data_IF_770647249268
#
_entry.id   IF_770647249268
#
_cell.length_a   1.000
_cell.length_b   1.000
_cell.length_c   1.000
_cell.angle_alpha   90.00
_cell.angle_beta   90.00
_cell.angle_gamma   90.00
#
_symmetry.space_group_name_H-M   'P 1'
#
loop_
_entity.id
_entity.type
_entity.pdbx_description
1 polymer ?
#
# COMPACT_ATOMS: atom_id res chain seq x y z
N UNK A 1 -42.89 21.10 28.18
CA UNK A 1 -41.84 21.28 27.11
C UNK A 1 -42.65 19.98 26.41
N UNK A 2 -42.70 19.29 25.04
CA UNK A 2 -43.16 18.64 23.99
C UNK A 2 -42.21 17.67 23.96
N UNK A 3 -42.29 16.54 24.12
CA UNK A 3 -41.45 15.42 23.97
C UNK A 3 -41.48 14.82 22.58
N UNK A 4 -40.62 14.84 21.24
CA UNK A 4 -40.88 14.97 19.37
C UNK A 4 -40.60 13.68 20.03
N UNK A 5 -41.70 12.58 20.00
CA UNK A 5 -41.61 11.25 19.76
C UNK A 5 -40.96 10.90 17.94
N UNK A 6 -39.88 10.59 18.31
CA UNK A 6 -39.07 9.59 17.28
C UNK A 6 -39.40 8.61 16.71
N UNK A 7 -40.00 9.18 15.33
CA UNK A 7 -41.27 7.95 14.66
C UNK A 7 -39.91 7.28 14.22
N UNK A 8 -40.34 5.70 13.97
CA UNK A 8 -39.67 4.84 13.13
C UNK A 8 -38.91 5.29 11.60
N UNK A 9 -39.49 6.22 11.11
CA UNK A 9 -39.53 6.81 9.63
C UNK A 9 -38.36 7.35 10.18
N UNK A 10 -38.19 8.63 11.10
CA UNK A 10 -37.41 9.48 11.23
C UNK A 10 -35.95 8.42 11.69
N UNK A 11 -36.01 7.51 12.31
CA UNK A 11 -34.93 6.32 12.39
C UNK A 11 -34.45 5.89 11.07
N UNK A 12 -35.20 5.36 10.44
CA UNK A 12 -34.91 4.74 8.73
C UNK A 12 -34.16 6.09 7.84
N UNK A 13 -34.59 7.63 8.05
CA UNK A 13 -33.60 8.62 7.41
C UNK A 13 -32.42 8.71 8.11
N UNK A 14 -32.21 8.67 9.56
CA UNK A 14 -30.77 9.00 10.15
C UNK A 14 -30.09 7.75 9.84
N UNK A 15 -30.54 6.51 9.74
CA UNK A 15 -29.75 5.53 9.77
C UNK A 15 -29.57 5.74 7.98
N UNK A 16 -29.94 5.89 6.77
CA UNK A 16 -29.60 6.01 5.59
C UNK A 16 -28.34 6.82 5.41
N UNK A 17 -28.31 8.31 6.38
CA UNK A 17 -27.83 9.27 6.19
C UNK A 17 -26.17 8.63 7.01
N UNK A 18 -26.42 8.02 7.90
CA UNK A 18 -25.37 7.69 8.57
C UNK A 18 -24.47 6.72 7.37
N UNK A 19 -25.31 5.75 6.50
CA UNK A 19 -24.38 4.98 5.42
C UNK A 19 -24.26 5.35 4.80
N UNK A 20 -24.86 6.58 3.97
CA UNK A 20 -24.32 7.56 2.87
C UNK A 20 -23.03 8.14 3.07
N UNK A 21 -22.80 8.57 4.19
CA UNK A 21 -21.95 9.19 4.76
C UNK A 21 -20.68 8.47 5.03
N UNK A 22 -20.76 7.37 5.22
CA UNK A 22 -19.52 6.61 5.88
C UNK A 22 -18.90 6.32 4.49
N UNK A 23 -20.11 5.25 3.41
CA UNK A 23 -19.54 5.53 1.90
C UNK A 23 -19.04 7.07 1.26
N UNK A 24 -19.42 8.03 2.00
CA UNK A 24 -18.72 9.44 1.30
C UNK A 24 -17.41 9.25 1.73
N UNK A 25 -17.27 9.24 2.66
CA UNK A 25 -16.08 9.35 3.63
C UNK A 25 -14.84 7.93 3.39
N UNK A 26 -15.39 6.75 2.98
CA UNK A 26 -14.63 6.07 2.57
C UNK A 26 -13.99 6.42 1.05
N UNK A 27 -14.76 6.30 0.45
CA UNK A 27 -14.39 7.12 -1.36
C UNK A 27 -13.42 8.14 -1.36
N UNK A 28 -13.99 9.06 -0.62
CA UNK A 28 -12.41 10.08 -0.21
C UNK A 28 -11.07 9.61 0.40
N UNK A 29 -11.42 9.00 1.23
CA UNK A 29 -10.12 8.26 1.91
C UNK A 29 -9.46 7.45 0.56
N UNK A 30 -9.98 6.94 -0.58
CA UNK A 30 -10.13 6.38 -1.62
C UNK A 30 -9.44 7.06 -2.88
N UNK A 31 -9.11 8.80 -2.34
CA UNK A 31 -8.52 9.27 -3.23
C UNK A 31 -6.99 9.07 -3.27
N UNK A 32 -6.64 7.81 -3.49
CA UNK A 32 -5.64 7.29 -3.49
C UNK A 32 -4.71 7.95 -4.36
N UNK A 33 -3.61 8.54 -4.07
CA UNK A 33 -2.77 8.78 -5.23
C UNK A 33 -2.74 7.93 -6.13
N UNK A 34 -2.39 8.70 -7.22
CA UNK A 34 -2.74 7.36 -8.60
C UNK A 34 -0.81 7.37 -8.78
N UNK A 35 -0.50 6.32 -7.82
CA UNK A 35 0.94 5.69 -7.84
C UNK A 35 1.09 5.03 -9.30
N UNK A 36 1.74 5.69 -9.93
CA UNK A 36 2.10 5.32 -11.38
C UNK A 36 3.24 3.84 -11.12
N UNK A 37 2.25 3.08 -11.26
CA UNK A 37 3.35 1.19 -11.13
C UNK A 37 4.25 1.13 -12.69
N UNK A 38 5.40 0.79 -12.17
CA UNK A 38 6.37 0.87 -13.05
C UNK A 38 6.99 -1.09 -13.34
N UNK A 39 7.42 -1.53 -14.37
CA UNK A 39 7.97 -2.93 -14.19
C UNK A 39 9.58 -2.82 -13.84
N UNK A 40 10.58 -3.61 -13.36
CA UNK A 40 11.53 -3.10 -13.24
C UNK A 40 12.49 -4.53 -13.55
N UNK A 41 12.89 -5.12 -14.24
CA UNK A 41 13.52 -6.20 -14.55
C UNK A 41 12.80 -7.36 -14.19
N UNK A 42 13.59 -8.62 -14.18
CA UNK A 42 13.44 -9.80 -13.67
C UNK A 42 14.11 -10.03 -12.27
N UNK A 43 13.61 -10.47 -11.28
CA UNK A 43 14.10 -11.09 -9.73
C UNK A 43 15.09 -12.27 -10.23
N UNK A 44 16.66 -11.55 -9.88
CA UNK A 44 17.75 -12.54 -10.10
C UNK A 44 18.03 -13.13 -8.82
N UNK A 45 18.15 -12.39 -7.63
CA UNK A 45 18.63 -12.59 -6.44
C UNK A 45 17.98 -11.90 -5.31
N UNK A 46 17.62 -12.55 -4.10
CA UNK A 46 17.04 -12.14 -3.01
C UNK A 46 18.08 -12.23 -1.71
N UNK A 47 18.32 -11.71 -0.96
CA UNK A 47 18.89 -11.70 0.37
C UNK A 47 18.82 -10.88 1.60
N UNK A 48 18.73 -11.69 2.67
CA UNK A 48 18.85 -10.61 3.65
C UNK A 48 20.28 -9.67 4.27
N UNK A 49 19.79 -8.67 4.55
CA UNK A 49 21.18 -7.56 4.72
C UNK A 49 21.07 -7.68 6.27
N UNK A 50 22.12 -7.95 7.38
CA UNK A 50 22.33 -7.86 8.82
C UNK A 50 22.08 -6.43 9.26
N UNK A 51 20.95 -6.32 10.07
CA UNK A 51 21.10 -5.38 10.62
C UNK A 51 21.01 -5.11 12.28
N UNK A 52 21.77 -4.55 12.59
CA UNK A 52 21.62 -3.47 14.18
C UNK A 52 20.04 -4.15 15.18
N UNK A 53 20.30 -4.75 15.83
CA UNK A 53 18.97 -4.84 17.03
C UNK A 53 17.87 -3.64 16.76
N UNK A 54 17.75 -2.54 16.86
CA UNK A 54 17.25 -1.12 16.60
C UNK A 54 17.38 -0.64 14.95
N UNK A 55 17.12 -1.66 14.36
CA UNK A 55 17.49 -0.72 13.04
C UNK A 55 16.55 -2.01 12.25
N UNK A 56 15.66 -1.42 11.52
CA UNK A 56 14.34 -2.96 10.39
C UNK A 56 15.03 -3.40 9.63
N UNK A 57 14.44 -4.82 9.42
CA UNK A 57 15.49 -5.59 8.55
C UNK A 57 15.75 -4.80 7.34
N UNK A 58 16.59 -5.24 6.40
CA UNK A 58 16.67 -4.86 5.14
C UNK A 58 16.95 -5.76 4.12
N UNK A 59 16.06 -6.12 3.01
CA UNK A 59 16.85 -7.03 2.01
C UNK A 59 16.83 -6.18 0.38
N UNK A 60 18.04 -7.12 0.22
CA UNK A 60 18.97 -6.84 -1.19
C UNK A 60 17.63 -7.45 -2.14
N UNK A 61 17.29 -7.01 -3.40
CA UNK A 61 17.00 -7.41 -4.44
C UNK A 61 17.74 -7.34 -5.64
N UNK A 62 18.06 -8.27 -6.45
CA UNK A 62 19.03 -7.97 -7.89
C UNK A 62 18.19 -8.25 -8.66
N UNK A 63 18.16 -7.81 -9.39
CA UNK A 63 17.62 -7.63 -11.08
C UNK A 63 18.47 -7.67 -11.75
N UNK A 64 17.58 -7.92 -13.23
CA UNK A 64 18.98 -8.20 -14.53
C UNK A 64 18.75 -6.73 -14.99
N UNK A 65 17.77 -5.54 -14.18
CA UNK A 65 18.28 -4.15 -14.77
C UNK A 65 18.84 -3.55 -13.55
N UNK A 66 18.68 -3.61 -12.69
CA UNK A 66 19.08 -2.72 -11.06
C UNK A 66 19.43 -3.87 -9.65
N UNK A 67 20.01 -2.88 -9.03
CA UNK A 67 19.67 -3.69 -7.78
C UNK A 67 19.10 -2.69 -6.80
N UNK A 68 18.39 -3.11 -5.85
CA UNK A 68 17.37 -2.39 -5.10
C UNK A 68 17.71 -2.59 -3.21
N UNK A 69 17.67 -1.94 -2.41
CA UNK A 69 18.00 -2.11 -1.05
C UNK A 69 16.57 -1.79 -0.46
N UNK A 70 15.81 -2.46 0.21
CA UNK A 70 14.16 -2.50 0.99
C UNK A 70 14.13 -2.97 2.44
N UNK A 71 13.00 -1.75 3.10
CA UNK A 71 13.23 -2.07 4.36
C UNK A 71 12.31 -3.18 4.75
N UNK A 72 12.11 -3.66 5.54
CA UNK A 72 11.14 -4.59 5.88
C UNK A 72 11.33 -6.55 5.03
N UNK A 73 10.07 -7.19 5.35
CA UNK A 73 10.39 -8.17 4.41
C UNK A 73 9.71 -8.59 3.71
N UNK A 74 9.60 -8.07 2.25
CA UNK A 74 8.98 -8.15 1.11
C UNK A 74 8.60 -9.61 0.86
N UNK A 75 7.82 -9.93 0.40
CA UNK A 75 7.86 -11.50 -0.74
C UNK A 75 8.26 -11.07 -1.58
N UNK A 76 9.50 -11.34 -2.61
CA UNK A 76 9.47 -11.53 -3.94
C UNK A 76 9.85 -12.58 -4.46
N UNK A 77 9.27 -13.12 -5.78
CA UNK A 77 9.70 -14.31 -6.18
C UNK A 77 11.12 -14.31 -7.63
N UNK A 78 11.82 -15.25 -7.37
CA UNK A 78 12.94 -15.25 -8.22
C UNK A 78 12.43 -15.54 -9.52
N UNK A 79 12.68 -15.41 -10.67
CA UNK A 79 12.29 -15.37 -12.21
C UNK A 79 10.99 -14.32 -12.46
N UNK A 80 10.27 -13.91 -11.32
CA UNK A 80 9.08 -12.65 -11.51
C UNK A 80 9.97 -11.59 -11.79
N UNK A 81 9.34 -10.80 -12.23
CA UNK A 81 9.01 -9.50 -13.04
C UNK A 81 9.05 -8.32 -11.97
N UNK A 82 9.53 -7.69 -11.00
CA UNK A 82 9.57 -6.43 -9.99
C UNK A 82 8.55 -5.48 -10.46
N UNK A 83 7.84 -4.81 -9.51
CA UNK A 83 6.99 -4.07 -9.87
C UNK A 83 7.20 -2.82 -8.75
N UNK A 84 7.39 -1.62 -9.65
CA UNK A 84 7.72 -0.67 -8.56
C UNK A 84 7.22 0.42 -8.77
N UNK A 85 7.34 1.61 -7.64
CA UNK A 85 6.97 2.72 -7.89
C UNK A 85 7.98 3.59 -8.20
N UNK A 86 8.21 4.64 -9.46
CA UNK A 86 9.16 5.27 -9.82
C UNK A 86 8.77 6.76 -9.46
N UNK A 87 9.92 8.02 -9.00
CA UNK A 87 10.23 9.21 -9.33
C UNK A 87 10.92 9.37 -10.33
N UNK A 88 10.63 9.87 -11.01
CA UNK A 88 11.76 10.15 -12.62
C UNK A 88 12.41 8.90 -12.92
N UNK A 89 13.88 8.41 -12.61
CA UNK A 89 14.43 7.00 -12.76
C UNK A 89 14.50 6.98 -11.35
N UNK A 90 14.29 7.16 -10.52
CA UNK A 90 14.28 6.65 -8.65
C UNK A 90 13.37 6.13 -7.93
N UNK A 91 13.82 4.89 -8.05
CA UNK A 91 12.38 3.94 -7.13
C UNK A 91 12.16 4.25 -5.62
N UNK A 92 11.07 4.47 -5.59
CA UNK A 92 10.36 4.86 -3.85
C UNK A 92 10.23 3.96 -3.31
N UNK A 93 9.02 3.01 -3.86
CA UNK A 93 8.33 1.70 -3.53
C UNK A 93 8.59 0.43 -4.25
N UNK A 94 8.75 -0.79 -3.59
CA UNK A 94 8.18 -1.55 -4.32
C UNK A 94 6.80 -2.40 -4.25
N UNK A 95 6.33 -3.15 -4.59
CA UNK A 95 4.97 -4.00 -4.53
C UNK A 95 5.69 -5.62 -4.34
N UNK A 96 5.27 -6.24 -3.06
CA UNK A 96 5.19 -7.77 -3.08
C UNK A 96 4.28 -8.88 -4.16
N UNK A 97 4.20 -9.57 -3.79
CA UNK A 97 3.28 -10.62 -4.17
C UNK A 97 2.25 -10.59 -3.78
N UNK A 98 2.08 -9.86 -2.78
CA UNK A 98 0.65 -9.97 -1.49
C UNK A 98 -0.16 -8.57 -2.23
N UNK A 99 0.68 -7.61 -3.09
CA UNK A 99 0.16 -6.54 -3.30
C UNK A 99 0.19 -5.16 -1.95
N UNK A 100 1.13 -5.36 -1.13
CA UNK A 100 2.08 -4.97 -0.01
C UNK A 100 3.01 -3.96 -0.65
N UNK A 101 3.05 -2.86 -0.39
CA UNK A 101 4.04 -1.66 -0.62
C UNK A 101 5.11 -1.50 0.57
N UNK A 102 6.23 -1.60 0.01
CA UNK A 102 7.65 -1.29 0.58
C UNK A 102 8.45 -0.18 0.14
N UNK A 103 9.01 0.36 1.28
CA UNK A 103 9.98 1.15 0.70
C UNK A 103 11.52 0.88 0.35
N UNK A 104 11.64 1.79 -0.66
CA UNK A 104 13.37 1.42 -1.20
C UNK A 104 14.35 2.56 -0.67
N UNK A 105 15.45 2.44 -0.02
CA UNK A 105 16.60 2.89 0.79
C UNK A 105 17.49 3.49 -0.35
#
# INVERSE_FOLDING_TARGET
>A
MKNKIVTPENLMIISFIICVSSIFYSLNNDKKRVRTESIIGVVEDVSVIPTSWNEPVKVQIKTDEKFIIVRGSPQVSIGKSLIVEKNGEEIKEIKDSRGKWFKVY
#
